data_IF_468738464418
#
_entry.id   IF_468738464418
#
_cell.length_a   1.000
_cell.length_b   1.000
_cell.length_c   1.000
_cell.angle_alpha   90.00
_cell.angle_beta   90.00
_cell.angle_gamma   90.00
#
_symmetry.space_group_name_H-M   'P 1'
#
loop_
_entity.id
_entity.type
_entity.pdbx_description
1 polymer ?
#
# COMPACT_ATOMS: atom_id res chain seq x y z
N UNK A 1 -5.90 11.77 -21.31
CA UNK A 1 -5.42 10.19 -20.74
C UNK A 1 -6.46 9.54 -19.91
N UNK A 2 -6.50 8.06 -20.33
CA UNK A 2 -7.44 7.68 -19.39
C UNK A 2 -7.37 6.70 -18.41
N UNK A 3 -7.40 6.84 -17.14
CA UNK A 3 -7.00 6.00 -16.47
C UNK A 3 -8.25 4.92 -16.11
N UNK A 4 -7.57 3.50 -15.47
CA UNK A 4 -8.81 2.83 -15.57
C UNK A 4 -8.32 1.99 -14.15
N UNK A 5 -9.16 2.27 -13.29
CA UNK A 5 -9.08 1.67 -11.98
C UNK A 5 -10.21 1.06 -11.32
N UNK A 6 -9.80 -0.17 -10.85
CA UNK A 6 -10.49 -1.47 -10.75
C UNK A 6 -11.07 -1.19 -8.69
N UNK A 7 -12.54 -1.11 -8.61
CA UNK A 7 -13.19 -0.81 -7.40
C UNK A 7 -13.94 -2.46 -7.26
N UNK A 8 -13.92 -2.87 -6.16
CA UNK A 8 -14.95 -3.78 -5.34
C UNK A 8 -16.31 -3.40 -5.65
N UNK A 9 -17.26 -3.99 -5.99
CA UNK A 9 -18.82 -3.71 -6.04
C UNK A 9 -19.42 -2.78 -4.79
N UNK A 10 -18.90 -2.82 -3.56
CA UNK A 10 -19.85 -1.94 -3.05
C UNK A 10 -19.27 -1.07 -2.70
N UNK A 11 -17.82 -0.76 -3.15
CA UNK A 11 -17.38 0.79 -3.53
C UNK A 11 -18.34 1.59 -4.28
N UNK A 12 -18.30 0.86 -5.25
CA UNK A 12 -18.78 1.25 -6.99
C UNK A 12 -20.27 1.84 -6.09
N UNK A 13 -21.08 1.49 -5.50
CA UNK A 13 -22.61 1.58 -5.10
C UNK A 13 -22.51 2.49 -4.27
N UNK A 14 -21.17 2.91 -3.38
CA UNK A 14 -21.39 4.35 -2.64
C UNK A 14 -20.65 5.29 -3.45
N UNK A 15 -19.40 5.10 -4.44
CA UNK A 15 -19.12 5.71 -4.86
C UNK A 15 -20.56 6.88 -5.70
N UNK A 16 -21.71 6.09 -6.48
CA UNK A 16 -22.65 6.33 -7.53
C UNK A 16 -23.65 6.63 -6.59
N UNK A 17 -24.17 6.81 -5.27
CA UNK A 17 -24.78 7.57 -4.06
C UNK A 17 -24.42 8.43 -3.67
N UNK A 18 -22.95 8.80 -3.77
CA UNK A 18 -22.40 10.09 -3.06
C UNK A 18 -22.02 10.89 -4.46
N UNK A 19 -21.91 10.48 -5.43
CA UNK A 19 -21.82 11.45 -6.68
C UNK A 19 -23.38 11.93 -7.08
N UNK A 20 -24.39 11.06 -6.73
CA UNK A 20 -25.98 11.66 -7.03
C UNK A 20 -26.60 12.47 -5.82
N UNK A 21 -25.74 12.08 -4.41
CA UNK A 21 -25.99 13.24 -3.49
C UNK A 21 -25.59 14.51 -3.75
N UNK A 22 -24.11 14.52 -4.19
CA UNK A 22 -23.70 16.01 -4.57
C UNK A 22 -23.87 16.36 -5.69
N UNK A 23 -24.98 15.55 -6.67
CA UNK A 23 -25.25 16.14 -7.80
C UNK A 23 -24.27 16.15 -8.88
N UNK A 24 -23.37 15.56 -8.89
CA UNK A 24 -21.72 15.53 -10.05
C UNK A 24 -21.99 13.78 -10.70
N UNK A 25 -21.15 14.06 -11.42
CA UNK A 25 -20.65 12.34 -12.40
C UNK A 25 -19.88 11.43 -11.15
N UNK A 26 -19.57 10.68 -11.52
CA UNK A 26 -18.67 9.86 -10.80
C UNK A 26 -17.05 10.23 -11.16
N UNK A 27 -17.20 10.40 -12.53
CA UNK A 27 -15.99 10.54 -12.94
C UNK A 27 -15.81 11.74 -12.22
N UNK A 28 -16.13 12.84 -12.22
CA UNK A 28 -15.95 14.41 -11.70
C UNK A 28 -15.47 14.06 -10.30
N UNK A 29 -16.15 13.40 -9.32
CA UNK A 29 -16.44 12.73 -8.26
C UNK A 29 -14.76 12.54 -7.83
N UNK A 30 -14.26 11.61 -9.01
CA UNK A 30 -13.19 10.72 -8.59
C UNK A 30 -12.19 11.91 -8.98
N UNK A 31 -11.76 12.66 -9.98
CA UNK A 31 -11.49 13.84 -9.90
C UNK A 31 -11.34 14.90 -9.72
N UNK A 32 -11.74 15.08 -8.25
CA UNK A 32 -11.75 16.15 -7.73
C UNK A 32 -11.22 15.42 -6.36
N UNK A 33 -11.62 14.01 -5.95
CA UNK A 33 -10.53 13.30 -4.94
C UNK A 33 -9.20 12.72 -5.28
N UNK A 34 -9.60 12.68 -6.38
CA UNK A 34 -7.97 12.38 -6.98
C UNK A 34 -6.96 13.69 -7.22
N UNK A 35 -7.52 14.56 -6.92
CA UNK A 35 -6.81 16.43 -7.34
C UNK A 35 -6.60 16.64 -5.94
N UNK A 36 -7.45 15.81 -5.15
CA UNK A 36 -7.32 16.69 -3.61
C UNK A 36 -6.16 15.46 -2.40
N UNK A 37 -5.82 14.46 -3.06
CA UNK A 37 -5.15 13.67 -2.71
C UNK A 37 -3.56 14.28 -3.48
N UNK A 38 -2.96 14.66 -2.65
CA UNK A 38 -1.52 15.20 -2.59
C UNK A 38 -0.58 13.63 -2.67
N UNK A 39 -0.97 12.52 -3.41
CA UNK A 39 -0.23 11.32 -3.92
C UNK A 39 0.87 11.88 -4.39
N UNK A 40 2.00 11.43 -3.48
CA UNK A 40 3.15 11.55 -4.60
C UNK A 40 3.71 11.05 -5.44
N UNK A 41 3.74 11.67 -6.53
CA UNK A 41 4.09 10.64 -8.00
C UNK A 41 4.91 9.70 -7.67
N UNK A 42 5.75 9.50 -6.60
CA UNK A 42 6.71 8.73 -6.43
C UNK A 42 6.05 7.49 -5.62
N UNK A 43 4.53 7.94 -5.10
CA UNK A 43 4.42 6.38 -4.18
C UNK A 43 3.79 5.30 -5.21
N UNK A 44 3.67 5.38 -6.35
CA UNK A 44 3.50 4.15 -7.10
C UNK A 44 4.47 3.29 -8.12
N UNK A 45 5.91 4.41 -7.26
CA UNK A 45 7.07 4.04 -8.01
C UNK A 45 7.73 2.64 -7.53
N UNK A 46 7.56 1.76 -8.04
CA UNK A 46 8.47 0.32 -7.55
C UNK A 46 9.86 1.14 -7.37
N UNK A 47 10.44 0.84 -6.00
CA UNK A 47 12.18 0.80 -5.83
C UNK A 47 12.94 0.68 -6.55
N UNK A 48 13.70 1.58 -7.15
CA UNK A 48 14.99 0.67 -7.62
C UNK A 48 15.83 -0.01 -6.90
N UNK A 49 16.08 -1.05 -7.70
CA UNK A 49 17.13 -2.29 -7.27
C UNK A 49 18.03 -1.72 -6.08
N UNK A 50 18.89 -0.56 -6.91
CA UNK A 50 19.90 0.32 -5.86
C UNK A 50 19.22 0.60 -4.36
N UNK A 51 17.67 1.14 -4.16
CA UNK A 51 16.88 1.75 -3.36
C UNK A 51 16.94 0.12 -2.30
N UNK A 52 16.02 -0.52 -2.69
CA UNK A 52 16.02 -1.95 -1.87
C UNK A 52 17.22 -2.26 -1.45
N UNK A 53 18.39 -2.52 -2.30
CA UNK A 53 19.99 -2.71 -1.55
C UNK A 53 20.28 -2.09 -0.58
N UNK A 54 20.18 -0.61 -0.76
CA UNK A 54 20.74 0.33 0.28
C UNK A 54 19.40 -0.04 1.88
N UNK A 55 18.41 -0.48 1.44
CA UNK A 55 17.62 -0.47 2.59
C UNK A 55 17.80 -1.48 3.21
N UNK A 56 18.05 -3.01 2.29
CA UNK A 56 18.44 -3.92 3.05
C UNK A 56 20.11 -3.84 3.90
N UNK A 57 20.70 -3.46 3.31
CA UNK A 57 22.16 -2.90 3.90
C UNK A 57 21.98 -2.13 5.44
N UNK A 58 21.11 -1.12 5.37
CA UNK A 58 21.13 -0.58 6.44
C UNK A 58 20.29 -1.17 7.41
N UNK A 59 19.31 -2.36 7.05
CA UNK A 59 18.41 -3.43 7.90
C UNK A 59 19.85 -4.33 8.39
N UNK A 60 20.58 -4.48 7.81
CA UNK A 60 21.24 -5.49 8.44
C UNK A 60 22.82 -4.88 8.82
N UNK A 61 23.05 -3.87 9.33
CA UNK A 61 23.78 -2.85 9.94
C UNK A 61 23.06 -2.56 11.22
N UNK A 62 21.50 -2.95 11.05
CA UNK A 62 20.73 -2.83 12.73
C UNK A 62 21.29 -3.67 13.49
N UNK A 63 21.03 -4.92 12.52
CA UNK A 63 21.19 -6.26 13.12
C UNK A 63 22.10 -6.84 13.43
N UNK A 64 23.55 -5.75 13.97
CA UNK A 64 24.50 -6.41 14.67
C UNK A 64 24.88 -6.75 16.27
N UNK A 65 23.69 -5.68 16.41
CA UNK A 65 23.62 -5.66 18.25
C UNK A 65 22.72 -7.46 17.76
N UNK A 66 21.97 -8.17 17.52
CA UNK A 66 21.02 -8.77 17.85
C UNK A 66 22.06 -9.74 18.40
N UNK A 67 21.77 -10.66 19.42
CA UNK A 67 22.58 -11.75 20.10
C UNK A 67 22.67 -12.79 19.57
N UNK A 68 24.26 -13.02 19.01
CA UNK A 68 24.48 -14.57 17.82
C UNK A 68 24.11 -15.65 18.84
N UNK A 69 23.03 -15.90 18.04
CA UNK A 69 22.26 -17.34 19.52
C UNK A 69 20.88 -17.36 19.72
N UNK A 70 19.93 -16.48 19.12
CA UNK A 70 18.41 -16.44 19.72
C UNK A 70 17.76 -18.27 19.58
N UNK A 71 17.94 -18.56 21.12
CA UNK A 71 17.12 -19.56 20.79
C UNK A 71 15.89 -19.44 20.58
N UNK A 72 15.23 -18.41 20.35
CA UNK A 72 13.81 -18.21 20.55
C UNK A 72 13.03 -19.66 19.89
N UNK A 73 11.58 -19.98 20.53
CA UNK A 73 10.67 -21.06 20.62
C UNK A 73 9.87 -20.69 18.82
N UNK A 74 10.41 -19.38 18.04
CA UNK A 74 9.85 -19.17 16.79
C UNK A 74 10.60 -19.80 15.84
N UNK A 75 9.62 -20.60 15.37
CA UNK A 75 10.21 -21.15 14.24
C UNK A 75 9.57 -21.20 12.67
N UNK A 76 10.29 -21.33 11.77
CA UNK A 76 9.31 -20.90 10.58
C UNK A 76 8.55 -21.13 10.32
N UNK A 77 7.36 -22.42 11.06
CA UNK A 77 6.29 -22.51 10.71
C UNK A 77 5.19 -21.34 11.38
N UNK A 78 5.88 -20.79 12.60
CA UNK A 78 4.75 -19.60 13.18
C UNK A 78 4.82 -18.43 12.45
N UNK A 79 5.32 -18.35 10.97
CA UNK A 79 5.02 -17.04 10.15
C UNK A 79 4.36 -16.97 9.51
N UNK A 80 3.66 -18.78 9.51
CA UNK A 80 2.35 -19.08 8.28
C UNK A 80 1.30 -19.19 9.35
N UNK A 81 1.25 -19.15 10.25
CA UNK A 81 0.27 -19.38 11.15
C UNK A 81 -0.61 -17.93 10.92
N UNK A 82 -1.65 -18.03 9.95
CA UNK A 82 -2.74 -16.96 9.89
C UNK A 82 -3.57 -17.16 11.31
N UNK A 83 -3.56 -16.21 11.99
CA UNK A 83 -4.92 -16.22 13.02
C UNK A 83 -6.21 -15.63 12.57
N UNK A 84 -6.96 -16.63 11.96
CA UNK A 84 -8.45 -16.50 11.82
C UNK A 84 -9.29 -15.35 12.76
#
# INVERSE_FOLDING_TARGET
MSMHLEVRPEIADKLAALAKARGVSVDNLLQEVLAGLELPQDAIAEPSLEEFERDMNALAEGLEHLPVGYEGTYSREDIYMDHN
#
